data_IF_113877806915
#
_entry.id   IF_113877806915
#
_cell.length_a   1.000
_cell.length_b   1.000
_cell.length_c   1.000
_cell.angle_alpha   90.00
_cell.angle_beta   90.00
_cell.angle_gamma   90.00
#
_symmetry.space_group_name_H-M   'P 1'
#
loop_
_entity.id
_entity.type
_entity.pdbx_description
1 polymer ?
#
# COMPACT_ATOMS: atom_id res chain seq x y z
N UNK A 1 -15.24 -53.06 -42.84
CA UNK A 1 -14.45 -51.85 -43.27
C UNK A 1 -14.11 -50.85 -42.10
N UNK A 2 -13.41 -51.18 -41.47
CA UNK A 2 -12.71 -49.97 -40.01
C UNK A 2 -12.10 -49.16 -39.94
N UNK A 3 -12.19 -47.93 -39.61
CA UNK A 3 -11.49 -46.48 -40.31
C UNK A 3 -9.89 -46.31 -39.60
N UNK A 4 -9.11 -46.40 -40.08
CA UNK A 4 -8.08 -46.44 -39.68
C UNK A 4 -7.51 -44.53 -39.29
N UNK A 5 -7.62 -44.54 -38.02
CA UNK A 5 -7.21 -43.32 -37.26
C UNK A 5 -5.93 -42.93 -37.44
N UNK A 6 -5.47 -41.84 -38.06
CA UNK A 6 -4.36 -41.07 -38.17
C UNK A 6 -4.20 -40.52 -36.96
N UNK A 7 -3.40 -40.59 -36.38
CA UNK A 7 -2.85 -39.57 -35.24
C UNK A 7 -1.47 -38.74 -36.05
N UNK A 8 -2.12 -37.40 -35.93
CA UNK A 8 -1.88 -36.35 -36.19
C UNK A 8 -0.78 -35.90 -35.15
N UNK A 9 0.76 -35.96 -34.87
CA UNK A 9 1.73 -35.82 -34.01
C UNK A 9 2.12 -34.17 -34.00
N UNK A 10 1.31 -33.11 -33.31
CA UNK A 10 2.14 -32.15 -33.33
C UNK A 10 3.25 -31.99 -33.02
N UNK A 11 4.61 -31.88 -33.75
CA UNK A 11 5.10 -31.43 -33.70
C UNK A 11 6.10 -29.91 -33.66
N UNK A 12 5.31 -29.73 -32.16
CA UNK A 12 5.97 -28.42 -31.93
C UNK A 12 5.70 -27.87 -30.32
N UNK A 13 6.17 -28.51 -29.73
CA UNK A 13 6.95 -28.66 -28.06
C UNK A 13 8.22 -28.23 -28.08
N UNK A 14 8.86 -26.69 -28.46
CA UNK A 14 10.10 -26.36 -28.34
C UNK A 14 10.02 -26.04 -26.86
N UNK A 15 11.34 -26.64 -26.44
CA UNK A 15 11.85 -26.51 -25.15
C UNK A 15 12.00 -25.02 -24.80
N UNK A 16 12.11 -24.95 -23.12
CA UNK A 16 12.44 -23.47 -22.74
C UNK A 16 10.95 -22.76 -22.19
N UNK A 17 10.63 -22.77 -20.75
CA UNK A 17 10.39 -21.59 -20.34
C UNK A 17 10.47 -21.90 -19.07
N UNK A 18 11.64 -22.28 -18.22
CA UNK A 18 12.16 -22.26 -17.29
C UNK A 18 12.92 -21.12 -16.41
N UNK A 19 11.93 -19.69 -16.74
CA UNK A 19 12.64 -18.81 -15.86
C UNK A 19 12.15 -19.10 -14.48
N UNK A 20 12.90 -19.58 -13.70
CA UNK A 20 12.26 -19.71 -12.44
C UNK A 20 13.36 -18.11 -12.18
N UNK A 21 12.60 -17.33 -11.87
CA UNK A 21 13.57 -16.07 -11.36
C UNK A 21 14.17 -16.19 -10.01
N UNK A 22 15.58 -16.15 -10.54
CA UNK A 22 16.34 -16.01 -9.06
C UNK A 22 15.88 -15.92 -7.79
N UNK A 23 15.30 -16.16 -6.80
CA UNK A 23 14.91 -15.52 -5.79
C UNK A 23 15.59 -14.58 -4.88
N UNK A 24 16.90 -14.20 -5.75
CA UNK A 24 18.45 -13.42 -5.55
C UNK A 24 18.01 -11.92 -4.95
N UNK A 25 16.85 -11.53 -5.90
CA UNK A 25 16.19 -9.93 -6.11
C UNK A 25 15.16 -10.14 -4.99
N UNK A 26 14.74 -10.39 -4.24
CA UNK A 26 13.47 -10.39 -3.38
C UNK A 26 13.70 -8.58 -2.63
N UNK A 27 13.35 -7.48 -2.90
CA UNK A 27 13.44 -6.57 -2.19
C UNK A 27 12.12 -6.62 -1.37
N UNK A 28 12.82 -6.76 -0.39
CA UNK A 28 11.97 -6.76 0.86
C UNK A 28 11.88 -5.91 1.44
N UNK A 29 9.86 -5.19 0.79
CA UNK A 29 9.39 -4.13 0.41
C UNK A 29 8.64 -3.93 2.52
N UNK A 30 9.46 -3.44 3.08
CA UNK A 30 8.98 -3.42 4.49
C UNK A 30 7.75 -2.79 4.67
N UNK A 31 6.50 -3.94 4.63
CA UNK A 31 5.02 -3.59 4.66
C UNK A 31 5.03 -3.85 5.85
N UNK A 32 4.30 -2.41 6.58
CA UNK A 32 4.38 -2.13 7.49
C UNK A 32 2.57 -2.73 8.54
N UNK A 33 2.24 -3.13 8.96
CA UNK A 33 1.26 -4.07 8.90
C UNK A 33 0.51 -3.35 9.83
N UNK A 34 1.36 -2.44 10.93
CA UNK A 34 0.39 -1.95 12.26
C UNK A 34 -0.73 -0.74 11.65
N UNK A 35 -1.97 -1.17 12.44
CA UNK A 35 -3.07 -0.17 11.99
C UNK A 35 -3.36 0.35 13.38
N UNK A 36 -4.27 1.46 13.22
CA UNK A 36 -4.90 1.82 14.43
C UNK A 36 -6.72 2.27 14.29
N UNK A 37 -7.45 2.66 15.34
CA UNK A 37 -8.63 3.20 14.98
C UNK A 37 -8.56 4.12 16.46
N UNK A 38 -9.43 5.10 16.90
CA UNK A 38 -9.85 6.03 17.92
C UNK A 38 -11.00 5.28 18.74
N UNK A 39 -10.31 5.19 20.14
CA UNK A 39 -11.54 4.77 20.84
C UNK A 39 -12.71 6.23 20.95
N UNK A 40 -13.59 5.88 22.17
CA UNK A 40 -14.80 6.69 22.12
C UNK A 40 -14.12 7.11 23.03
N UNK A 41 -12.68 7.03 23.92
CA UNK A 41 -12.23 8.08 25.01
C UNK A 41 -10.92 9.09 23.93
N UNK A 42 -10.43 8.63 22.54
CA UNK A 42 -10.32 9.40 21.66
C UNK A 42 -8.36 8.74 22.35
N UNK A 43 -8.20 7.71 22.91
CA UNK A 43 -7.07 6.84 22.44
C UNK A 43 -6.85 6.27 21.23
N UNK A 44 -6.12 5.71 21.26
CA UNK A 44 -5.19 5.22 20.21
C UNK A 44 -5.23 3.72 20.08
N UNK A 45 -6.50 2.79 19.99
CA UNK A 45 -5.94 1.73 19.87
C UNK A 45 -5.42 0.71 18.52
N UNK A 46 -4.41 -0.21 19.01
CA UNK A 46 -3.35 -0.84 17.86
C UNK A 46 -4.34 -2.17 17.39
N UNK A 47 -4.11 -2.20 15.93
CA UNK A 47 -4.36 -3.14 15.46
C UNK A 47 -3.59 -3.76 14.11
N UNK A 48 -3.83 -5.51 13.78
CA UNK A 48 -3.17 -5.58 12.54
C UNK A 48 -4.45 -5.40 11.88
N UNK A 49 -5.77 -6.10 12.80
CA UNK A 49 -6.32 -5.81 11.33
C UNK A 49 -7.03 -4.54 10.38
N UNK A 50 -8.15 -4.64 9.58
CA UNK A 50 -7.90 -3.95 8.63
C UNK A 50 -9.35 -3.06 8.91
N UNK A 51 -10.50 -3.80 9.95
CA UNK A 51 -11.89 -2.95 10.08
C UNK A 51 -11.41 -3.01 11.87
N UNK A 52 -12.18 -1.92 12.54
CA UNK A 52 -12.49 -1.62 13.48
C UNK A 52 -13.41 -2.74 14.01
N UNK A 53 -13.68 -2.97 15.62
CA UNK A 53 -14.94 -3.31 16.11
C UNK A 53 -16.34 -3.26 15.53
N UNK A 54 -16.50 -1.81 15.49
CA UNK A 54 -17.34 -1.01 14.81
C UNK A 54 -17.31 -1.33 13.28
N UNK A 55 -16.64 -1.78 12.70
CA UNK A 55 -16.93 -2.72 10.96
C UNK A 55 -15.93 -0.86 10.22
N UNK A 56 -15.52 -0.19 10.89
CA UNK A 56 -14.70 1.44 10.30
C UNK A 56 -13.72 0.93 9.85
N UNK A 57 -12.83 1.11 8.81
CA UNK A 57 -12.01 1.13 7.92
C UNK A 57 -10.53 1.67 8.89
N UNK A 58 -9.53 0.59 9.67
CA UNK A 58 -8.42 1.34 10.45
C UNK A 58 -7.46 2.11 9.26
N UNK A 59 -6.78 2.60 10.13
CA UNK A 59 -5.53 3.74 9.50
C UNK A 59 -4.51 3.68 9.83
N UNK A 60 -3.37 3.32 9.47
CA UNK A 60 -1.99 3.01 9.21
C UNK A 60 -1.92 4.06 10.25
N UNK A 61 -0.76 2.87 11.27
CA UNK A 61 0.17 3.63 12.26
C UNK A 61 1.27 4.62 11.94
N UNK A 62 2.08 4.32 10.90
CA UNK A 62 2.83 5.02 10.37
C UNK A 62 2.76 6.44 9.79
N UNK A 63 3.95 7.36 9.82
CA UNK A 63 3.64 8.65 9.23
C UNK A 63 3.59 8.00 7.65
N UNK A 64 3.61 9.32 6.82
CA UNK A 64 3.29 9.42 5.56
C UNK A 64 4.98 9.52 4.91
N UNK A 65 5.46 8.27 4.10
CA UNK A 65 7.05 9.07 3.66
C UNK A 65 7.13 10.50 3.48
N UNK A 66 8.63 11.02 3.93
CA UNK A 66 9.10 12.08 3.84
C UNK A 66 9.73 12.36 2.47
N UNK A 67 9.72 13.24 1.49
CA UNK A 67 10.48 13.04 0.55
C UNK A 67 11.21 14.11 -0.17
N UNK A 68 12.27 14.78 -0.17
CA UNK A 68 12.41 16.06 -0.30
C UNK A 68 12.34 16.65 -1.41
N UNK A 69 11.96 15.49 -2.52
CA UNK A 69 11.64 16.16 -3.84
C UNK A 69 10.44 16.27 -4.07
N UNK A 70 9.40 16.55 -2.49
CA UNK A 70 7.66 16.38 -2.61
C UNK A 70 7.25 16.93 -3.88
N UNK A 71 6.62 16.74 -5.43
CA UNK A 71 6.12 17.14 -6.25
C UNK A 71 4.85 18.19 -6.27
N UNK A 72 3.86 17.51 -4.96
CA UNK A 72 2.61 18.17 -4.37
C UNK A 72 2.74 18.94 -3.30
N UNK A 73 3.63 19.08 -2.93
CA UNK A 73 4.30 20.03 -1.81
C UNK A 73 3.79 21.40 -1.49
N UNK A 74 3.69 22.16 -2.59
CA UNK A 74 2.78 23.36 -2.83
C UNK A 74 0.63 23.02 -2.53
N UNK A 75 0.91 22.28 -3.10
CA UNK A 75 -0.95 21.73 -3.14
C UNK A 75 -1.04 21.52 -2.08
N UNK A 76 -0.23 20.75 -0.94
CA UNK A 76 -0.85 20.45 0.22
C UNK A 76 -0.81 21.70 1.25
N UNK A 77 0.47 22.88 1.05
CA UNK A 77 0.27 24.18 1.68
C UNK A 77 -0.78 24.79 1.74
N UNK A 78 -1.35 24.64 0.42
CA UNK A 78 -2.27 25.71 -0.20
C UNK A 78 -3.81 24.92 0.66
N UNK A 79 -3.85 23.80 0.55
CA UNK A 79 -5.45 23.04 0.78
C UNK A 79 -5.15 23.31 2.58
N UNK A 80 -4.03 23.11 3.26
CA UNK A 80 -3.68 23.27 4.72
C UNK A 80 -4.05 24.61 4.98
N UNK A 81 -3.62 26.03 3.99
CA UNK A 81 -4.53 27.25 4.18
C UNK A 81 -5.74 27.55 4.07
N UNK A 82 -6.37 27.00 2.85
CA UNK A 82 -8.02 27.11 2.74
C UNK A 82 -8.93 26.82 3.85
N UNK A 83 -7.99 25.77 4.95
CA UNK A 83 -8.98 24.80 5.50
C UNK A 83 -8.74 25.58 7.09
N UNK A 84 -7.75 26.68 7.22
CA UNK A 84 -7.11 27.40 8.40
C UNK A 84 -6.63 26.31 9.48
N UNK A 85 -5.50 25.09 8.74
CA UNK A 85 -5.06 24.19 9.56
C UNK A 85 -3.44 24.37 9.42
N UNK A 86 -3.17 25.67 8.68
CA UNK A 86 -1.90 25.96 8.98
C UNK A 86 -1.12 26.49 10.44
N UNK A 87 -0.12 25.93 10.92
CA UNK A 87 0.13 26.60 12.35
C UNK A 87 0.74 28.06 12.20
N UNK A 88 0.55 28.49 11.07
CA UNK A 88 1.23 29.75 11.11
C UNK A 88 -0.21 30.96 11.32
N UNK A 89 -1.27 30.41 10.96
CA UNK A 89 -2.67 31.18 11.01
C UNK A 89 -3.60 31.03 12.56
N UNK A 90 -2.24 30.33 13.74
CA UNK A 90 -3.07 30.24 15.19
C UNK A 90 -1.93 31.29 15.60
N UNK A 91 -2.21 31.39 16.99
CA UNK A 91 -1.73 32.57 17.93
C UNK A 91 -0.05 31.78 17.62
N UNK A 92 0.85 32.99 18.45
CA UNK A 92 1.92 32.26 18.45
C UNK A 92 2.16 30.89 19.69
N UNK A 93 3.25 30.11 19.40
CA UNK A 93 2.47 29.29 20.81
C UNK A 93 3.46 29.89 21.51
N UNK A 94 3.26 29.48 22.76
CA UNK A 94 3.33 30.09 24.38
C UNK A 94 4.56 28.99 24.89
N UNK A 95 5.36 29.19 25.24
CA UNK A 95 6.92 28.45 25.84
C UNK A 95 6.70 28.46 27.14
#
# INVERSE_FOLDING_TARGET
MDKVFFAVVDHRKTLSDSRRSSPANQEYSIKMYLQFYINENGDKVYTTKKESPLGLATQSAHPARFSPDDKFSRQRVLLKKRFGLLPTQKPPRKY
#
